data_IF_916016470698
#
_entry.id   IF_916016470698
#
_cell.length_a   1.000
_cell.length_b   1.000
_cell.length_c   1.000
_cell.angle_alpha   90.00
_cell.angle_beta   90.00
_cell.angle_gamma   90.00
#
_symmetry.space_group_name_H-M   'P 1'
#
loop_
_entity.id
_entity.type
_entity.pdbx_description
1 polymer ?
#
# COMPACT_ATOMS: atom_id res chain seq x y z
N UNK A 1 -3.48 11.62 10.09
CA UNK A 1 -4.10 10.97 10.47
C UNK A 1 -2.77 10.56 11.98
N UNK A 2 -3.76 9.66 12.77
CA UNK A 2 -3.47 9.43 13.74
C UNK A 2 -2.71 7.67 13.54
N UNK A 3 -1.19 7.68 13.89
CA UNK A 3 -0.20 6.80 14.38
C UNK A 3 -1.13 5.39 14.65
N UNK A 4 -0.92 4.31 14.05
CA UNK A 4 -1.32 2.91 14.72
C UNK A 4 -0.64 2.76 16.55
N UNK A 5 -1.25 2.12 17.10
CA UNK A 5 -0.72 2.02 18.69
C UNK A 5 0.10 0.75 18.72
N UNK A 6 0.50 0.00 17.43
CA UNK A 6 1.18 -1.73 17.50
C UNK A 6 0.23 -2.80 17.85
N UNK A 7 -1.20 -2.14 17.65
CA UNK A 7 -2.13 -2.94 17.87
C UNK A 7 -3.17 -3.59 16.74
N UNK A 8 -2.95 -2.60 15.94
CA UNK A 8 -4.18 -2.35 15.09
C UNK A 8 -5.33 -1.80 15.30
N UNK A 9 -5.21 -0.72 15.84
CA UNK A 9 -6.66 0.36 16.49
C UNK A 9 -6.82 1.12 15.19
N UNK A 10 -5.85 1.34 14.25
CA UNK A 10 -5.98 2.21 12.98
C UNK A 10 -6.78 1.29 12.00
N UNK A 11 -7.35 -0.07 12.26
CA UNK A 11 -8.05 -0.58 10.95
C UNK A 11 -9.37 -0.53 11.67
N UNK A 12 -9.71 -0.45 12.90
CA UNK A 12 -10.68 -0.15 12.97
C UNK A 12 -11.83 1.04 12.43
N UNK A 13 -10.98 2.06 12.01
CA UNK A 13 -11.34 3.15 11.27
C UNK A 13 -12.02 2.44 9.82
N UNK A 14 -10.67 1.29 8.97
CA UNK A 14 -11.29 0.95 7.76
C UNK A 14 -12.67 -0.04 7.61
N UNK A 15 -12.88 -1.00 8.97
CA UNK A 15 -13.92 -2.19 8.34
C UNK A 15 -14.88 -1.42 8.51
N UNK A 16 -16.02 -1.83 7.49
CA UNK A 16 -17.38 -1.56 7.05
C UNK A 16 -18.43 -2.73 7.79
N UNK A 17 -18.01 -4.12 8.89
CA UNK A 17 -18.75 -4.92 9.17
C UNK A 17 -18.53 -5.08 10.87
N UNK A 18 -19.05 -5.86 11.55
CA UNK A 18 -18.83 -6.01 13.03
C UNK A 18 -17.71 -7.45 12.85
N UNK A 19 -17.76 -8.55 11.92
CA UNK A 19 -17.09 -9.36 11.97
C UNK A 19 -15.76 -9.04 11.45
N UNK A 20 -15.72 -8.56 10.68
CA UNK A 20 -14.54 -7.37 10.37
C UNK A 20 -13.80 -7.37 11.48
N UNK A 21 -14.53 -6.38 12.66
CA UNK A 21 -14.12 -5.85 13.60
C UNK A 21 -13.45 -7.21 14.91
N UNK A 22 -14.24 -8.02 15.16
CA UNK A 22 -14.21 -9.46 15.80
C UNK A 22 -12.76 -10.05 15.09
N UNK A 23 -12.62 -10.33 13.48
CA UNK A 23 -12.02 -10.89 12.82
C UNK A 23 -10.39 -9.93 13.02
N UNK A 24 -10.27 -9.14 13.03
CA UNK A 24 -9.14 -8.36 12.64
C UNK A 24 -9.04 -8.24 11.21
N UNK A 25 -10.09 -8.65 10.52
CA UNK A 25 -9.78 -8.97 8.69
C UNK A 25 -10.70 -7.95 8.38
N UNK A 26 -10.17 -7.51 6.88
CA UNK A 26 -11.10 -6.83 5.66
C UNK A 26 -11.28 -8.27 5.25
N UNK A 27 -12.80 -7.97 4.60
CA UNK A 27 -13.77 -9.42 3.54
C UNK A 27 -14.31 -8.33 3.01
N UNK A 28 -14.41 -7.40 2.93
CA UNK A 28 -15.25 -5.90 1.97
C UNK A 28 -14.49 -5.36 1.08
N UNK A 29 -14.75 -5.01 0.32
CA UNK A 29 -13.96 -3.68 -0.78
C UNK A 29 -14.60 -2.39 -0.07
N UNK A 30 -13.70 -2.02 0.82
CA UNK A 30 -13.67 -0.44 1.74
C UNK A 30 -13.29 0.58 0.43
N UNK A 31 -13.97 1.76 0.30
CA UNK A 31 -13.36 2.88 -0.48
C UNK A 31 -13.38 4.16 0.47
N UNK A 32 -12.26 4.64 0.32
CA UNK A 32 -11.74 6.17 1.24
C UNK A 32 -10.92 6.72 -0.15
N UNK A 33 -11.02 8.63 0.05
CA UNK A 33 -10.49 9.16 -0.60
C UNK A 33 -9.63 10.31 0.31
N UNK A 34 -8.20 10.56 -0.57
CA UNK A 34 -7.30 11.00 -0.08
C UNK A 34 -7.29 12.49 -1.14
N UNK A 35 -7.35 13.57 -0.55
CA UNK A 35 -6.99 15.04 -1.29
C UNK A 35 -6.09 15.40 -1.17
N UNK A 36 -5.50 16.39 -1.78
CA UNK A 36 -4.17 17.12 -1.98
C UNK A 36 -4.70 18.83 -2.79
N UNK A 37 -4.13 19.44 -1.67
CA UNK A 37 -4.50 20.89 -2.26
C UNK A 37 -3.99 21.29 -2.85
N UNK A 38 -3.48 22.43 -3.90
CA UNK A 38 -2.31 23.36 -4.91
C UNK A 38 -0.72 22.72 -4.50
N UNK A 39 -0.90 23.14 -2.93
CA UNK A 39 0.33 22.87 -2.42
C UNK A 39 0.99 21.59 -1.80
N UNK A 40 0.43 20.33 -2.51
CA UNK A 40 0.28 19.16 -2.12
C UNK A 40 0.28 18.65 -0.93
N UNK A 41 -0.38 19.59 -0.15
CA UNK A 41 -0.62 19.31 1.64
C UNK A 41 -2.06 18.27 1.66
N UNK A 42 -2.35 17.42 2.20
CA UNK A 42 -3.56 16.81 2.62
C UNK A 42 -4.61 17.13 2.76
N UNK A 43 -5.35 17.23 2.57
CA UNK A 43 -6.90 18.36 3.24
C UNK A 43 -7.16 17.42 3.91
N UNK A 44 -7.76 16.02 4.11
CA UNK A 44 -8.55 15.38 4.54
C UNK A 44 -7.48 14.89 5.78
N UNK A 45 -6.62 15.49 6.72
CA UNK A 45 -6.39 15.37 7.60
C UNK A 45 -7.21 15.36 9.32
N UNK A 46 -6.96 14.01 9.68
CA UNK A 46 -8.09 13.73 10.70
C UNK A 46 -8.52 14.65 12.28
N UNK A 47 -8.16 15.93 12.08
CA UNK A 47 -8.78 16.94 13.08
C UNK A 47 -9.71 17.11 12.70
N UNK A 48 -10.59 16.91 11.12
CA UNK A 48 -12.11 17.31 11.13
C UNK A 48 -12.41 16.13 10.16
N UNK A 49 -13.81 15.58 10.72
CA UNK A 49 -14.46 14.55 9.89
C UNK A 49 -14.89 15.57 8.97
N UNK A 50 -14.52 15.74 7.58
CA UNK A 50 -14.83 16.46 6.73
C UNK A 50 -15.56 15.32 5.93
N UNK A 51 -16.70 15.77 5.40
CA UNK A 51 -17.63 14.97 4.53
C UNK A 51 -17.01 14.77 2.48
N UNK A 52 -16.99 13.83 2.28
CA UNK A 52 -16.72 13.85 0.68
C UNK A 52 -16.57 15.02 -0.41
N UNK A 53 -17.61 15.49 0.00
CA UNK A 53 -18.19 17.05 -0.89
C UNK A 53 -16.95 18.06 -0.42
N UNK A 54 -16.68 17.64 0.82
CA UNK A 54 -15.71 19.28 1.23
C UNK A 54 -14.40 18.85 1.17
N UNK A 55 -14.18 17.60 1.25
CA UNK A 55 -12.34 17.12 1.05
C UNK A 55 -12.59 17.67 -0.93
N UNK A 56 -13.80 17.29 -1.79
CA UNK A 56 -13.35 17.06 -2.98
C UNK A 56 -13.19 18.90 -3.50
N UNK A 57 -14.14 19.72 -2.87
CA UNK A 57 -14.19 21.07 -2.96
C UNK A 57 -12.50 21.66 -2.75
N UNK A 58 -12.38 21.18 -1.46
CA UNK A 58 -10.75 21.77 -1.37
C UNK A 58 -9.32 20.95 -1.87
N UNK A 59 -9.60 20.23 -2.48
CA UNK A 59 -8.24 19.43 -3.08
C UNK A 59 -8.33 20.07 -4.40
N UNK A 60 -7.05 20.27 -4.93
CA UNK A 60 -7.14 19.82 -6.67
C UNK A 60 -6.66 18.39 -7.00
N UNK A 61 -6.47 17.71 -6.15
CA UNK A 61 -6.17 16.14 -6.51
C UNK A 61 -6.58 15.26 -5.46
N UNK A 62 -7.86 14.81 -6.27
CA UNK A 62 -8.05 13.43 -5.17
C UNK A 62 -7.22 11.64 -5.69
N UNK A 63 -7.30 11.48 -4.61
CA UNK A 63 -7.09 9.38 -4.44
C UNK A 63 -7.93 9.54 -4.47
N UNK A 64 -8.52 8.06 -4.96
CA UNK A 64 -9.40 6.90 -4.66
C UNK A 64 -8.68 5.91 -4.03
N UNK A 65 -8.90 5.28 -2.99
CA UNK A 65 -8.41 4.15 -2.39
C UNK A 65 -9.20 3.07 -2.01
N UNK A 66 -9.32 1.77 -2.68
CA UNK A 66 -9.79 0.36 -2.65
C UNK A 66 -9.39 -0.59 -1.49
N UNK A 67 -9.72 -0.51 -0.22
CA UNK A 67 -8.69 -1.82 0.43
C UNK A 67 -9.76 -3.05 0.25
N UNK A 68 -9.01 -3.91 0.10
CA UNK A 68 -8.96 -5.10 -0.69
C UNK A 68 -8.43 -5.89 0.33
N UNK A 69 -9.42 -7.41 0.54
CA UNK A 69 -8.89 -8.22 1.32
C UNK A 69 -8.09 -9.05 1.22
N UNK A 70 -7.28 -9.25 2.04
CA UNK A 70 -5.59 -10.19 2.01
C UNK A 70 -5.79 -11.58 1.72
N UNK A 71 -7.04 -12.46 2.60
CA UNK A 71 -6.74 -13.22 3.47
C UNK A 71 -7.47 -14.08 2.31
N UNK A 72 -6.97 -15.21 2.13
CA UNK A 72 -6.86 -16.45 1.23
C UNK A 72 -8.90 -16.60 1.12
N UNK A 73 -9.19 -17.08 2.63
CA UNK A 73 -10.21 -16.90 2.30
C UNK A 73 -11.98 -16.24 1.37
N UNK A 74 -11.06 -14.74 0.94
CA UNK A 74 -12.03 -13.77 0.84
C UNK A 74 -11.10 -13.14 -0.75
N UNK A 75 -10.31 -14.32 -1.26
CA UNK A 75 -9.84 -14.08 -2.44
C UNK A 75 -10.59 -13.40 -3.67
N UNK A 76 -11.58 -14.32 -3.79
CA UNK A 76 -12.73 -13.89 -4.52
C UNK A 76 -13.07 -12.40 -5.43
N UNK A 77 -12.96 -12.17 -3.26
CA UNK A 77 -13.60 -10.58 -3.38
C UNK A 77 -12.30 -9.64 -3.43
N UNK A 78 -11.40 -9.94 -3.35
CA UNK A 78 -10.58 -9.23 -3.80
C UNK A 78 -10.07 -8.94 -5.72
N UNK A 79 -10.15 -10.17 -6.14
CA UNK A 79 -10.11 -10.54 -7.88
C UNK A 79 -11.41 -9.37 -8.20
N UNK A 80 -12.43 -9.41 -7.51
CA UNK A 80 -13.34 -8.85 -7.87
C UNK A 80 -13.18 -7.06 -7.66
N UNK A 81 -12.55 -7.08 -6.63
CA UNK A 81 -12.72 -5.15 -6.59
C UNK A 81 -11.04 -5.04 -7.39
N UNK A 82 -10.17 -5.53 -7.90
CA UNK A 82 -9.73 -5.44 -8.44
C UNK A 82 -9.91 -5.23 -10.23
N UNK A 83 -10.52 -6.11 -10.68
CA UNK A 83 -10.96 -6.12 -12.24
C UNK A 83 -12.22 -4.99 -12.18
N UNK A 84 -12.77 -4.61 -10.85
CA UNK A 84 -13.75 -3.48 -11.38
C UNK A 84 -13.73 -1.88 -10.28
N UNK A 85 -12.80 -2.02 -9.98
CA UNK A 85 -12.11 -0.58 -9.99
C UNK A 85 -11.15 -0.30 -10.43
N UNK A 86 -10.82 -1.39 -11.77
CA UNK A 86 -9.39 -0.90 -12.79
C UNK A 86 -8.60 -0.09 -12.31
N UNK A 87 -7.76 0.32 -10.83
CA UNK A 87 -6.93 1.06 -10.44
C UNK A 87 -5.66 1.45 -11.26
N UNK A 88 -5.50 2.34 -11.03
CA UNK A 88 -4.41 3.22 -11.73
C UNK A 88 -2.85 2.56 -11.54
N UNK A 89 -2.64 1.75 -9.87
CA UNK A 89 -1.30 1.33 -8.86
C UNK A 89 -2.17 0.55 -7.86
N UNK A 90 -1.45 -0.65 -8.07
CA UNK A 90 -2.13 -1.41 -6.54
C UNK A 90 -0.62 -1.62 -5.58
N UNK A 91 -1.09 -1.19 -4.60
CA UNK A 91 -0.18 -1.23 -3.52
C UNK A 91 -0.11 -2.52 -2.74
N UNK A 92 0.65 -3.25 -2.33
CA UNK A 92 0.83 -4.93 -2.24
C UNK A 92 1.69 -4.71 -1.17
N UNK A 93 1.04 -4.93 0.36
CA UNK A 93 1.71 -4.58 1.41
C UNK A 93 2.35 -5.81 2.38
N UNK A 94 3.54 -5.87 2.65
CA UNK A 94 4.72 -6.98 3.20
C UNK A 94 4.74 -6.85 4.80
N UNK A 95 4.34 -7.67 5.60
CA UNK A 95 4.71 -7.38 6.60
C UNK A 95 6.50 -7.58 7.21
N UNK A 96 6.98 -7.22 7.23
CA UNK A 96 8.59 -7.44 7.49
C UNK A 96 9.05 -8.49 8.70
N UNK A 97 7.99 -8.72 9.54
CA UNK A 97 8.58 -10.01 10.30
C UNK A 97 7.60 -11.66 10.09
N UNK A 98 7.11 -10.98 8.95
CA UNK A 98 6.38 -12.10 8.13
C UNK A 98 7.28 -12.36 6.78
N UNK A 99 7.87 -11.82 5.92
CA UNK A 99 8.32 -11.63 4.40
C UNK A 99 7.38 -11.97 3.45
N UNK A 100 7.60 -13.08 2.57
CA UNK A 100 6.74 -13.10 1.58
C UNK A 100 5.93 -14.68 1.91
N UNK A 101 4.36 -14.06 1.98
CA UNK A 101 3.65 -15.31 1.85
C UNK A 101 3.37 -16.17 0.93
N UNK A 102 2.69 -17.32 0.53
CA UNK A 102 1.82 -17.82 -0.40
C UNK A 102 0.80 -16.40 -1.20
N UNK A 103 -0.07 -15.81 0.30
CA UNK A 103 -1.01 -14.55 -0.61
C UNK A 103 -0.26 -13.50 -0.98
N UNK A 104 0.60 -13.40 -0.54
CA UNK A 104 1.77 -12.01 -1.44
C UNK A 104 2.07 -12.12 -3.01
N UNK A 105 2.78 -13.71 -2.82
CA UNK A 105 3.22 -14.23 -4.25
C UNK A 105 1.76 -13.98 -5.14
N UNK A 106 0.14 -14.58 -4.59
CA UNK A 106 -0.94 -14.95 -5.76
C UNK A 106 -1.41 -12.85 -5.78
N UNK A 107 -1.07 -12.43 -4.81
CA UNK A 107 -1.54 -10.58 -4.95
C UNK A 107 -0.64 -10.21 -6.42
N UNK A 108 0.43 -10.68 -6.64
CA UNK A 108 1.31 -10.28 -7.17
C UNK A 108 1.40 -10.58 -8.59
N UNK A 109 0.88 -11.82 -8.37
CA UNK A 109 0.85 -12.44 -9.94
C UNK A 109 -0.61 -12.06 -10.61
N UNK A 110 -1.74 -11.53 -9.64
CA UNK A 110 -2.74 -11.10 -9.83
C UNK A 110 -3.00 -9.40 -10.49
N UNK A 111 -1.68 -9.12 -10.47
CA UNK A 111 -1.47 -7.39 -10.60
C UNK A 111 -0.99 -7.73 -11.99
N UNK A 112 -0.11 -8.54 -12.21
CA UNK A 112 0.75 -9.14 -13.32
C UNK A 112 -0.22 -9.76 -14.59
N UNK A 113 -0.65 -10.26 -14.01
CA UNK A 113 -2.15 -11.20 -14.79
C UNK A 113 -2.90 -10.11 -15.70
N UNK A 114 -3.46 -8.73 -14.82
CA UNK A 114 -4.51 -8.28 -15.39
C UNK A 114 -3.57 -6.83 -15.65
N UNK A 115 -2.51 -6.87 -15.78
CA UNK A 115 -1.04 -5.96 -16.19
C UNK A 115 -1.77 -4.44 -15.33
N UNK A 116 -2.00 -4.95 -13.93
CA UNK A 116 -2.14 -3.16 -13.22
C UNK A 116 -1.04 -3.18 -12.49
N UNK A 117 -0.24 -1.94 -12.51
CA UNK A 117 0.63 -1.30 -11.56
C UNK A 117 1.15 -1.45 -10.59
N UNK A 118 2.17 -1.99 -9.81
CA UNK A 118 1.83 -2.59 -8.24
C UNK A 118 3.40 -1.41 -7.87
N UNK A 119 3.42 -1.42 -6.23
CA UNK A 119 4.16 -0.72 -5.89
C UNK A 119 4.17 -1.70 -4.56
N UNK A 120 5.48 -2.24 -4.11
CA UNK A 120 5.37 -2.84 -2.25
C UNK A 120 5.60 -1.74 -1.54
N UNK A 121 5.11 -2.03 -0.19
CA UNK A 121 5.12 -1.31 1.10
C UNK A 121 5.60 -2.69 2.04
N UNK A 122 6.86 -2.70 2.82
CA UNK A 122 7.13 -3.55 3.44
C UNK A 122 7.08 -3.21 4.96
N UNK A 123 5.97 -3.14 5.23
CA UNK A 123 5.19 -2.75 6.71
C UNK A 123 6.06 -3.24 7.72
N UNK A 124 5.70 -2.44 9.59
CA UNK A 124 6.55 -3.30 10.67
C UNK A 124 7.73 -3.11 10.67
N UNK A 125 8.74 -2.35 10.07
CA UNK A 125 10.13 -2.40 10.03
C UNK A 125 10.44 -1.66 11.86
N UNK A 126 9.95 -1.13 12.39
CA UNK A 126 9.30 -1.22 13.72
C UNK A 126 10.29 -1.90 14.59
N UNK A 127 9.47 -3.22 14.38
CA UNK A 127 9.53 -4.79 14.99
C UNK A 127 10.88 -5.07 14.31
N UNK A 128 11.54 -5.14 13.51
CA UNK A 128 12.66 -5.33 12.81
C UNK A 128 13.88 -5.03 13.16
N UNK A 129 13.72 -3.57 13.64
CA UNK A 129 15.28 -2.78 13.82
C UNK A 129 16.12 -3.35 14.61
N UNK A 130 16.01 -4.20 15.65
CA UNK A 130 17.09 -5.26 16.20
C UNK A 130 17.80 -6.51 15.49
N UNK A 131 17.11 -6.95 14.68
CA UNK A 131 17.26 -7.63 13.40
C UNK A 131 17.41 -7.17 11.85
N UNK A 132 18.16 -6.55 11.66
CA UNK A 132 18.50 -6.06 10.43
C UNK A 132 18.46 -7.44 9.29
N UNK A 133 18.80 -8.45 10.05
CA UNK A 133 19.07 -9.91 8.33
C UNK A 133 17.68 -10.21 8.22
N UNK A 134 16.25 -9.96 9.24
CA UNK A 134 15.45 -9.70 8.66
C UNK A 134 14.51 -9.18 7.28
N UNK A 135 15.29 -8.08 7.29
CA UNK A 135 14.74 -7.06 6.38
C UNK A 135 15.11 -7.22 5.58
N UNK A 136 16.85 -7.91 5.41
CA UNK A 136 17.59 -7.99 4.15
C UNK A 136 17.44 -9.89 3.54
N UNK A 137 16.67 -10.97 4.61
CA UNK A 137 16.44 -11.36 4.02
C UNK A 137 15.15 -11.33 2.84
N UNK A 138 14.09 -10.77 3.66
CA UNK A 138 12.36 -10.01 2.69
C UNK A 138 12.87 -9.33 1.76
N UNK A 139 14.02 -8.19 1.49
CA UNK A 139 14.60 -7.75 0.34
C UNK A 139 14.98 -8.76 -0.57
N UNK A 140 15.82 -9.66 -0.45
CA UNK A 140 16.03 -10.76 -0.82
C UNK A 140 15.47 -11.81 -1.71
N UNK A 141 14.72 -12.13 -0.81
CA UNK A 141 13.10 -12.84 -1.30
C UNK A 141 12.53 -12.08 -2.43
N UNK A 142 11.57 -10.75 -2.33
CA UNK A 142 11.34 -9.97 -2.88
C UNK A 142 12.31 -10.19 -4.93
N UNK A 143 13.82 -9.42 -4.69
CA UNK A 143 14.03 -9.46 -5.52
C UNK A 143 14.30 -10.71 -6.52
N UNK A 144 14.44 -12.00 -5.93
CA UNK A 144 14.12 -13.04 -6.48
C UNK A 144 12.82 -13.52 -7.01
N UNK A 145 11.64 -13.44 -6.03
CA UNK A 145 10.39 -13.37 -6.74
C UNK A 145 10.03 -12.71 -7.83
N UNK A 146 10.59 -11.53 -8.04
CA UNK A 146 10.07 -9.99 -9.12
C UNK A 146 11.01 -10.93 -10.56
N UNK A 147 12.17 -11.41 -10.06
CA UNK A 147 12.99 -12.13 -11.28
C UNK A 147 12.02 -13.17 -11.77
N UNK A 148 11.35 -13.60 -11.46
CA UNK A 148 10.66 -15.54 -12.08
C UNK A 148 10.34 -14.94 -13.34
N UNK A 149 10.51 -16.51 -14.18
CA UNK A 149 9.92 -16.14 -15.21
C UNK A 149 7.97 -15.85 -15.29
N UNK A 150 7.59 -15.07 -16.01
CA UNK A 150 5.95 -14.11 -16.02
C UNK A 150 6.35 -12.83 -15.26
N UNK A 151 7.68 -13.01 -14.08
CA UNK A 151 6.97 -11.52 -13.43
C UNK A 151 8.24 -10.69 -14.50
N UNK A 152 9.15 -10.64 -14.28
CA UNK A 152 10.51 -10.26 -14.98
C UNK A 152 10.56 -8.71 -14.98
N UNK A 153 10.27 -8.44 -13.14
CA UNK A 153 10.32 -6.88 -12.98
C UNK A 153 11.69 -6.69 -12.06
N UNK A 154 11.98 -5.57 -11.69
CA UNK A 154 13.36 -5.11 -10.94
C UNK A 154 12.62 -4.25 -9.47
N UNK A 155 12.74 -4.67 -8.69
CA UNK A 155 12.62 -4.09 -7.34
C UNK A 155 13.62 -2.85 -7.02
N UNK A 156 13.53 -1.64 -6.98
CA UNK A 156 13.80 -0.36 -6.48
C UNK A 156 13.77 0.40 -5.64
N UNK A 157 14.33 -0.03 -4.23
CA UNK A 157 14.28 1.05 -2.96
C UNK A 157 14.56 2.10 -2.80
N UNK A 158 13.12 2.50 -2.62
CA UNK A 158 12.59 4.28 -2.00
C UNK A 158 13.71 4.28 -0.51
N UNK A 159 14.75 5.48 -0.66
CA UNK A 159 15.41 5.54 0.77
C UNK A 159 15.15 7.19 0.46
N UNK A 160 15.06 8.34 -0.57
CA UNK A 160 15.06 9.49 -0.22
C UNK A 160 13.72 9.76 -1.50
N UNK A 161 13.44 11.11 -1.52
CA UNK A 161 12.79 12.14 -2.32
C UNK A 161 13.30 12.10 -3.65
N UNK A 162 14.12 11.91 -3.62
CA UNK A 162 14.91 11.76 -5.59
C UNK A 162 14.54 10.36 -5.94
N UNK A 163 14.79 9.22 -5.53
CA UNK A 163 14.03 8.01 -5.45
C UNK A 163 12.42 7.69 -6.33
N UNK A 164 11.87 8.87 -5.12
CA UNK A 164 10.05 9.00 -5.33
C UNK A 164 10.09 9.27 -6.83
N UNK A 165 10.75 10.55 -7.19
CA UNK A 165 10.48 10.75 -8.30
C UNK A 165 11.07 10.13 -9.58
N UNK A 166 12.25 9.89 -9.40
CA UNK A 166 12.90 8.76 -10.62
C UNK A 166 11.40 7.94 -10.51
N UNK A 167 10.71 6.96 -9.53
CA UNK A 167 10.15 6.04 -9.68
C UNK A 167 8.43 6.61 -10.34
N UNK A 168 8.49 7.36 -9.64
CA UNK A 168 7.24 8.03 -10.55
C UNK A 168 6.85 8.74 -12.13
N UNK A 169 7.81 8.75 -12.41
CA UNK A 169 8.38 8.91 -13.91
C UNK A 169 8.44 8.35 -14.93
N UNK A 170 9.16 6.87 -14.12
CA UNK A 170 8.95 5.49 -14.52
C UNK A 170 7.84 3.92 -14.51
N UNK A 171 6.65 4.99 -14.01
CA UNK A 171 5.82 3.84 -13.56
C UNK A 171 5.35 3.60 -14.65
N UNK A 172 4.61 4.32 -15.81
CA UNK A 172 4.15 3.47 -16.97
C UNK A 172 5.31 2.25 -17.41
N UNK A 173 5.99 1.70 -16.96
CA UNK A 173 7.16 1.20 -17.90
C UNK A 173 6.45 -0.53 -17.27
N UNK A 174 6.30 -0.33 -15.78
CA UNK A 174 6.14 -1.56 -15.47
C UNK A 174 7.08 -2.58 -15.18
N UNK A 175 8.41 -2.08 -15.61
CA UNK A 175 9.57 -2.85 -15.21
C UNK A 175 10.05 -2.31 -14.05
N UNK A 176 10.04 -1.38 -13.20
CA UNK A 176 10.94 -1.22 -11.86
C UNK A 176 9.29 -0.94 -10.93
N UNK A 177 9.83 -1.79 -10.14
CA UNK A 177 8.74 -2.29 -9.30
C UNK A 177 8.77 -1.11 -7.26
N UNK A 178 8.27 0.11 -7.20
CA UNK A 178 9.31 1.04 -6.32
C UNK A 178 8.74 0.38 -4.43
N UNK A 179 9.54 0.23 -4.41
CA UNK A 179 9.56 -0.75 -2.76
C UNK A 179 9.63 0.61 -1.71
N UNK A 180 8.65 0.79 -0.76
CA UNK A 180 8.53 1.47 0.71
C UNK A 180 8.93 0.62 1.79
N UNK A 181 9.49 1.44 2.44
CA UNK A 181 9.79 0.54 4.27
C UNK A 181 9.04 1.78 5.17
N UNK A 182 8.19 1.07 5.60
CA UNK A 182 7.27 2.04 6.55
C UNK A 182 7.42 1.61 8.02
N UNK A 183 6.79 2.31 9.19
CA UNK A 183 6.38 1.54 10.45
C UNK A 183 4.91 2.59 10.22
N UNK A 184 4.13 2.38 10.43
CA UNK A 184 2.62 2.59 11.03
C UNK A 184 2.72 3.33 12.30
N UNK A 185 3.68 2.53 13.27
CA UNK A 185 3.71 2.98 14.68
C UNK A 185 4.36 4.47 14.56
N UNK A 186 5.36 4.47 14.35
CA UNK A 186 6.57 5.52 14.25
C UNK A 186 6.17 6.87 13.20
N UNK A 187 5.81 6.15 12.14
CA UNK A 187 5.45 7.15 10.87
C UNK A 187 6.68 7.34 9.64
N UNK A 188 7.63 6.54 10.34
CA UNK A 188 8.93 6.17 9.18
C UNK A 188 8.59 5.37 8.14
N UNK A 189 9.14 6.74 6.89
CA UNK A 189 9.02 6.09 5.04
C UNK A 189 7.47 6.76 4.76
N UNK A 190 6.54 7.15 6.06
CA UNK A 190 4.80 7.22 5.17
C UNK A 190 5.06 8.31 4.80
N UNK A 191 5.70 9.38 4.65
CA UNK A 191 6.04 10.60 3.85
C UNK A 191 6.14 10.59 2.44
N UNK A 192 7.80 9.51 2.52
CA UNK A 192 8.10 9.03 0.70
C UNK A 192 6.50 8.33 0.26
N UNK A 193 6.12 7.82 0.81
CA UNK A 193 4.50 7.21 0.34
C UNK A 193 3.68 8.14 -0.05
N UNK A 194 3.37 9.61 0.56
CA UNK A 194 2.44 10.55 0.68
C UNK A 194 2.82 11.16 -0.80
N UNK A 195 4.38 11.61 -0.54
CA UNK A 195 5.00 12.36 -1.73
C UNK A 195 4.79 11.64 -3.00
N UNK A 196 4.55 10.19 -3.41
CA UNK A 196 4.37 9.34 -4.70
C UNK A 196 2.56 9.57 -4.90
N UNK A 197 2.44 9.80 -3.95
CA UNK A 197 0.54 9.59 -4.24
C UNK A 197 0.44 11.05 -5.02
N UNK A 198 1.24 11.89 -4.58
CA UNK A 198 0.73 13.25 -4.84
C UNK A 198 1.65 13.73 -6.03
N UNK A 199 2.42 13.01 -6.65
CA UNK A 199 2.95 12.79 -7.97
C UNK A 199 2.14 12.37 -9.14
#
# INVERSE_FOLDING_TARGET
GKYDNGRGSARLSVFNFSHEIKSGRTSSVAHHILGFDSEGKIVNNDLMKMDWTDIVKASSKIISFFDLAGHEKYLKTTIMGLSSSIPDICFITIGANMGITKMTKEHIFLCVMLNIPFCLIVTKIDITKDRKNVIDETLSEIKILLKMPGIRRVAYKINNSEDVLLCSKNNNTNSIIPMFFCSNVTGEGIDHVKQFLNL
#
